data_IF_035335670208
#
_entry.id   IF_035335670208
#
_cell.length_a   1.000
_cell.length_b   1.000
_cell.length_c   1.000
_cell.angle_alpha   90.00
_cell.angle_beta   90.00
_cell.angle_gamma   90.00
#
_symmetry.space_group_name_H-M   'P 1'
#
loop_
_entity.id
_entity.type
_entity.pdbx_description
1 polymer ?
#
# COMPACT_ATOMS: atom_id res chain seq x y z
N UNK A 1 26.35 27.85 9.73
CA UNK A 1 25.03 28.09 8.55
C UNK A 1 24.72 26.38 8.49
N UNK A 2 26.01 25.60 7.85
CA UNK A 2 25.69 24.43 7.22
C UNK A 2 25.61 23.25 7.82
N UNK A 3 25.78 23.21 9.54
CA UNK A 3 25.51 22.23 10.60
C UNK A 3 24.47 22.47 10.55
N UNK A 4 23.66 23.21 10.89
CA UNK A 4 22.01 23.35 11.25
C UNK A 4 21.15 23.01 10.12
N UNK A 5 21.63 23.56 8.82
CA UNK A 5 20.90 23.29 7.78
C UNK A 5 20.71 21.38 7.49
N UNK A 6 21.69 20.80 7.83
CA UNK A 6 22.05 19.11 7.94
C UNK A 6 20.98 18.62 8.84
N UNK A 7 21.01 19.35 10.27
CA UNK A 7 20.12 19.06 11.45
C UNK A 7 18.69 19.20 10.79
N UNK A 8 18.21 19.89 10.22
CA UNK A 8 16.67 20.23 9.70
C UNK A 8 16.45 19.26 8.72
N UNK A 9 17.12 18.84 7.75
CA UNK A 9 16.78 17.77 6.61
C UNK A 9 16.69 16.81 7.40
N UNK A 10 17.83 16.29 8.23
CA UNK A 10 17.89 15.02 8.48
C UNK A 10 16.78 14.84 9.80
N UNK A 11 16.10 16.04 10.34
CA UNK A 11 14.72 15.77 11.63
C UNK A 11 13.26 15.30 10.29
N UNK A 12 13.71 16.32 9.27
CA UNK A 12 12.25 15.78 8.58
C UNK A 12 12.29 14.72 7.79
N UNK A 13 13.44 14.26 7.16
CA UNK A 13 13.43 12.87 6.63
C UNK A 13 13.09 11.93 7.66
N UNK A 14 13.86 11.81 8.99
CA UNK A 14 13.31 10.92 10.13
C UNK A 14 11.61 10.87 10.54
N UNK A 15 11.14 11.94 10.49
CA UNK A 15 10.13 12.07 10.81
C UNK A 15 9.02 11.84 9.61
N UNK A 16 9.11 12.08 8.36
CA UNK A 16 8.58 11.44 6.53
C UNK A 16 9.02 9.64 7.01
N UNK A 17 9.98 9.45 7.19
CA UNK A 17 10.04 8.05 7.31
C UNK A 17 9.17 7.54 8.72
N UNK A 18 9.42 8.22 9.64
CA UNK A 18 8.89 7.30 10.57
C UNK A 18 7.19 7.67 10.86
N UNK A 19 6.97 8.60 10.33
CA UNK A 19 5.12 8.76 9.51
C UNK A 19 4.59 7.67 8.40
N UNK A 20 5.35 7.52 7.65
CA UNK A 20 4.95 6.32 6.75
C UNK A 20 5.22 5.16 6.94
N UNK A 21 5.84 4.77 7.97
CA UNK A 21 6.02 3.27 8.66
C UNK A 21 5.50 3.66 9.49
N UNK A 22 4.40 3.87 10.25
CA UNK A 22 3.44 4.04 11.30
C UNK A 22 2.36 3.93 10.26
N UNK A 23 2.07 4.68 9.19
CA UNK A 23 0.59 4.30 8.37
C UNK A 23 0.58 3.37 7.89
N UNK A 24 1.81 2.58 7.12
CA UNK A 24 1.99 1.37 6.62
C UNK A 24 1.71 0.35 7.87
N UNK A 25 2.12 0.13 8.36
CA UNK A 25 1.99 -0.67 10.02
C UNK A 25 0.47 -0.73 10.38
N UNK A 26 -0.13 0.84 10.82
CA UNK A 26 -1.51 0.85 11.18
C UNK A 26 -2.43 0.17 9.73
N UNK A 27 -2.15 0.53 8.57
CA UNK A 27 -3.01 -0.09 7.42
C UNK A 27 -3.03 -1.52 7.48
N UNK A 28 -1.91 -2.13 7.64
CA UNK A 28 -1.59 -3.44 8.00
C UNK A 28 -2.47 -4.80 8.75
N UNK A 29 -2.45 -3.51 10.29
CA UNK A 29 -3.30 -3.78 10.82
C UNK A 29 -4.89 -3.91 10.80
N UNK A 30 -5.36 -2.48 10.26
CA UNK A 30 -6.36 -2.80 9.58
C UNK A 30 -7.55 -3.65 8.58
N UNK A 31 -5.92 -3.60 7.34
CA UNK A 31 -6.31 -4.57 6.70
C UNK A 31 -6.17 -6.15 6.84
N UNK A 32 -5.41 -6.67 7.97
CA UNK A 32 -5.61 -8.06 8.60
C UNK A 32 -6.97 -8.43 9.43
N UNK A 33 -7.45 -7.20 10.30
CA UNK A 33 -8.79 -7.20 10.78
C UNK A 33 -10.13 -7.29 9.95
N UNK A 34 -9.73 -6.60 8.83
CA UNK A 34 -10.67 -6.63 7.69
C UNK A 34 -10.91 -8.24 7.24
N UNK A 35 -10.01 -8.90 6.55
CA UNK A 35 -9.56 -9.71 6.15
C UNK A 35 -10.18 -10.99 7.17
N UNK A 36 -9.58 -10.87 8.32
CA UNK A 36 -10.25 -12.01 9.27
C UNK A 36 -11.93 -12.07 9.75
N UNK A 37 -12.47 -10.60 10.00
CA UNK A 37 -13.88 -10.52 9.98
C UNK A 37 -14.47 -11.03 8.30
N UNK A 38 -14.37 -10.49 6.78
CA UNK A 38 -14.71 -10.93 6.42
C UNK A 38 -14.82 -12.77 5.95
N UNK A 39 -14.12 -13.36 6.49
CA UNK A 39 -13.54 -14.89 6.11
C UNK A 39 -14.59 -15.34 7.26
N UNK A 40 -14.33 -14.83 9.09
CA UNK A 40 -15.06 -15.03 10.04
C UNK A 40 -16.81 -15.45 9.90
N UNK A 41 -17.30 -13.60 9.36
CA UNK A 41 -18.37 -13.45 9.21
C UNK A 41 -19.47 -13.34 8.33
N UNK A 42 -18.48 -13.33 6.79
CA UNK A 42 -19.47 -13.79 6.13
C UNK A 42 -18.88 -15.01 4.98
N UNK A 43 -17.95 -14.80 4.84
CA UNK A 43 -17.45 -15.92 3.66
C UNK A 43 -17.57 -17.53 4.29
N UNK A 44 -17.21 -18.01 5.34
CA UNK A 44 -17.29 -19.43 5.85
C UNK A 44 -18.86 -19.73 6.42
N UNK A 45 -19.80 -18.09 6.84
CA UNK A 45 -21.41 -18.77 7.14
C UNK A 45 -22.14 -19.07 6.04
N UNK A 46 -21.47 -18.12 4.46
CA UNK A 46 -22.13 -17.93 3.64
C UNK A 46 -21.88 -19.30 3.18
N UNK A 47 -20.83 -19.89 3.26
CA UNK A 47 -20.55 -21.19 2.22
C UNK A 47 -21.32 -22.50 2.96
N UNK A 48 -21.47 -22.25 4.53
CA UNK A 48 -22.37 -23.70 5.08
C UNK A 48 -23.62 -23.08 5.09
N UNK A 49 -24.24 -21.90 4.47
CA UNK A 49 -25.48 -21.88 4.11
C UNK A 49 -25.43 -22.52 2.76
N UNK A 50 -25.02 -22.56 1.47
CA UNK A 50 -24.75 -22.57 0.33
C UNK A 50 -25.03 -23.88 0.40
N UNK A 51 -24.03 -24.60 0.81
CA UNK A 51 -24.03 -26.15 1.12
C UNK A 51 -25.02 -27.29 1.40
N UNK A 52 -25.67 -26.37 2.93
CA UNK A 52 -26.68 -26.68 3.54
C UNK A 52 -27.86 -27.11 2.27
N UNK A 53 -27.71 -25.31 1.94
CA UNK A 53 -29.59 -25.41 1.02
C UNK A 53 -28.99 -26.71 -0.32
N UNK A 54 -28.10 -26.58 -0.74
CA UNK A 54 -27.99 -27.33 -2.07
C UNK A 54 -28.36 -28.89 -1.78
N UNK A 55 -27.36 -29.42 -0.38
CA UNK A 55 -28.01 -30.66 0.19
C UNK A 55 -29.28 -30.93 0.40
N UNK A 56 -30.15 -29.88 1.37
CA UNK A 56 -31.61 -30.08 1.22
C UNK A 56 -32.35 -30.11 0.27
N UNK A 57 -31.69 -29.39 -0.87
CA UNK A 57 -32.04 -29.34 -2.29
C UNK A 57 -32.13 -30.98 -2.59
N UNK A 58 -31.21 -31.59 -2.95
CA UNK A 58 -30.76 -33.04 -3.37
C UNK A 58 -31.16 -34.11 -2.75
N UNK A 59 -31.51 -33.92 -1.13
CA UNK A 59 -32.54 -34.91 -0.30
C UNK A 59 -33.42 -34.67 -0.20
N UNK A 60 -34.65 -33.65 -0.77
CA UNK A 60 -35.59 -33.65 -0.86
C UNK A 60 -36.53 -34.52 -1.42
N UNK A 61 -35.88 -34.95 -2.94
CA UNK A 61 -36.51 -35.99 -3.65
C UNK A 61 -36.64 -37.48 -2.61
N UNK A 62 -35.40 -37.74 -2.75
CA UNK A 62 -35.34 -38.88 -1.90
C UNK A 62 -36.38 -38.99 -0.09
N UNK A 63 -36.25 -37.95 0.41
CA UNK A 63 -37.41 -38.52 1.49
C UNK A 63 -38.88 -38.16 1.47
N UNK A 64 -39.23 -37.68 -0.05
CA UNK A 64 -40.60 -37.40 -0.64
C UNK A 64 -40.58 -39.14 -0.88
N UNK A 65 -39.69 -39.86 -1.43
CA UNK A 65 -39.67 -40.88 -2.35
C UNK A 65 -40.21 -42.42 -0.92
N UNK A 66 -39.49 -41.71 0.37
CA UNK A 66 -39.35 -42.84 0.99
C UNK A 66 -40.59 -42.44 1.85
N UNK A 67 -41.56 -41.39 2.22
CA UNK A 67 -42.19 -41.37 2.44
C UNK A 67 -43.10 -41.35 1.82
N UNK A 68 -43.74 -41.50 0.62
CA UNK A 68 -44.67 -41.91 0.15
C UNK A 68 -44.38 -43.97 -0.36
N UNK A 69 -43.51 -44.47 0.02
CA UNK A 69 -43.11 -45.58 0.03
C UNK A 69 -43.82 -46.11 1.51
N UNK A 70 -43.38 -45.14 2.37
CA UNK A 70 -43.93 -45.70 3.97
C UNK A 70 -45.80 -45.63 3.83
N UNK A 71 -46.01 -44.69 3.57
CA UNK A 71 -47.71 -44.42 3.17
C UNK A 71 -48.05 -45.56 2.17
N UNK A 72 -47.98 -46.26 1.64
CA UNK A 72 -48.18 -46.66 0.36
C UNK A 72 -48.96 -48.08 0.49
N UNK A 73 -50.42 -48.22 -0.06
CA UNK A 73 -50.88 -49.02 0.45
C UNK A 73 -50.89 -50.30 0.33
N UNK A 74 -50.30 -50.76 -1.12
CA UNK A 74 -49.65 -51.72 -1.07
C UNK A 74 -48.83 -52.40 -0.01
N UNK A 75 -47.86 -51.71 0.69
CA UNK A 75 -46.63 -52.17 1.68
C UNK A 75 -47.76 -52.37 3.06
N UNK A 76 -48.74 -51.24 3.19
CA UNK A 76 -49.40 -51.81 4.56
C UNK A 76 -50.21 -53.19 4.37
N UNK A 77 -50.99 -53.30 3.13
CA UNK A 77 -51.77 -54.38 2.96
C UNK A 77 -50.82 -55.61 2.95
N UNK A 78 -49.62 -55.48 1.96
CA UNK A 78 -48.69 -56.47 2.52
C UNK A 78 -48.13 -57.24 3.55
N UNK A 79 -47.62 -56.54 4.78
CA UNK A 79 -47.45 -56.23 6.15
C UNK A 79 -48.31 -56.89 6.59
N UNK A 80 -49.79 -56.68 6.48
CA UNK A 80 -50.73 -57.54 7.30
C UNK A 80 -50.65 -58.83 6.53
N UNK A 81 -50.46 -59.32 5.90
CA UNK A 81 -50.65 -60.58 5.27
C UNK A 81 -49.88 -62.00 5.96
N UNK A 82 -50.61 -63.01 6.15
CA UNK A 82 -49.98 -63.88 7.64
C UNK A 82 -48.97 -64.68 6.39
N UNK A 83 -49.17 -65.14 5.16
CA UNK A 83 -48.12 -65.66 3.84
C UNK A 83 -48.10 -64.44 3.22
N UNK A 84 -46.94 -63.81 3.07
CA UNK A 84 -46.27 -63.01 1.87
C UNK A 84 -45.71 -63.41 1.08
N UNK A 85 -46.27 -63.28 -0.36
CA UNK A 85 -45.90 -62.79 -1.72
C UNK A 85 -44.61 -62.09 -1.88
N UNK A 86 -43.58 -62.45 -1.93
CA UNK A 86 -42.59 -62.19 -1.98
C UNK A 86 -42.11 -61.44 -3.60
N UNK A 87 -42.50 -61.84 -4.57
CA UNK A 87 -42.47 -61.41 -5.60
C UNK A 87 -42.80 -60.13 -5.84
N UNK A 88 -44.28 -59.78 -5.55
CA UNK A 88 -44.41 -58.50 -5.64
C UNK A 88 -44.52 -57.64 -5.17
N UNK A 89 -43.68 -57.88 -3.67
CA UNK A 89 -42.73 -56.78 -3.01
C UNK A 89 -41.53 -56.39 -4.06
N UNK A 90 -40.69 -57.57 -4.32
CA UNK A 90 -39.25 -57.20 -5.02
C UNK A 90 -39.70 -56.57 -6.55
N UNK A 91 -40.71 -56.46 -7.19
CA UNK A 91 -41.01 -56.13 -8.46
C UNK A 91 -41.43 -54.45 -8.09
N UNK A 92 -42.34 -54.14 -6.68
CA UNK A 92 -42.47 -52.78 -6.52
C UNK A 92 -41.04 -52.36 -6.11
N UNK A 93 -40.46 -52.45 -5.35
CA UNK A 93 -38.96 -52.22 -4.79
C UNK A 93 -37.95 -52.03 -5.76
N UNK A 94 -37.91 -52.71 -7.03
CA UNK A 94 -37.46 -52.84 -8.04
C UNK A 94 -37.81 -51.56 -9.03
N UNK A 95 -38.66 -51.55 -9.20
CA UNK A 95 -39.59 -50.65 -9.96
C UNK A 95 -39.34 -48.68 -8.92
N UNK A 96 -39.55 -48.84 -7.59
CA UNK A 96 -39.11 -47.76 -7.26
C UNK A 96 -37.72 -47.27 -7.60
N UNK A 97 -36.84 -48.37 -7.47
CA UNK A 97 -35.58 -48.24 -7.48
C UNK A 97 -35.51 -47.27 -9.05
N UNK A 98 -35.71 -47.96 -10.25
CA UNK A 98 -35.76 -47.42 -11.65
C UNK A 98 -36.08 -46.31 -12.09
N UNK A 99 -37.29 -45.76 -11.18
CA UNK A 99 -37.99 -44.78 -11.55
C UNK A 99 -37.68 -43.59 -10.94
N UNK A 100 -36.45 -43.57 -9.63
CA UNK A 100 -36.19 -42.39 -8.70
C UNK A 100 -34.38 -42.38 -9.47
N UNK A 101 -33.41 -43.42 -10.13
CA UNK A 101 -32.63 -43.52 -10.03
C UNK A 101 -31.64 -43.59 -8.66
N UNK A 102 -32.49 -44.58 -8.03
CA UNK A 102 -31.65 -44.84 -6.58
C UNK A 102 -30.97 -45.93 -7.07
N UNK A 103 -29.80 -46.00 -5.88
CA UNK A 103 -28.71 -47.25 -5.37
C UNK A 103 -29.53 -48.26 -5.30
N UNK A 104 -30.33 -48.13 -4.03
CA UNK A 104 -31.38 -49.32 -3.20
C UNK A 104 -32.70 -48.32 -3.13
N UNK A 105 -33.66 -49.51 -2.79
CA UNK A 105 -34.44 -49.61 -2.25
C UNK A 105 -34.97 -50.70 -1.84
N UNK A 106 -35.41 -50.60 -0.32
CA UNK A 106 -35.47 -51.43 0.97
C UNK A 106 -36.75 -51.56 1.82
N UNK A 107 -37.13 -52.96 2.20
CA UNK A 107 -38.63 -52.83 3.44
C UNK A 107 -37.38 -53.46 4.36
N UNK A 108 -37.78 -53.19 5.68
CA UNK A 108 -37.18 -53.69 6.87
C UNK A 108 -38.01 -53.89 8.16
N UNK A 109 -38.76 -55.35 7.95
CA UNK A 109 -39.93 -55.53 8.92
C UNK A 109 -39.81 -55.52 10.50
N UNK A 110 -40.80 -55.19 11.43
CA UNK A 110 -40.81 -55.17 12.50
C UNK A 110 -40.90 -56.72 13.50
N UNK A 111 -41.82 -57.67 13.05
CA UNK A 111 -42.49 -58.70 13.38
C UNK A 111 -40.97 -59.72 13.64
N UNK A 112 -40.60 -59.47 11.93
CA UNK A 112 -39.62 -60.54 11.90
C UNK A 112 -37.87 -60.20 11.41
N UNK A 113 -37.87 -59.28 11.71
CA UNK A 113 -36.56 -58.58 11.77
C UNK A 113 -36.19 -58.88 10.34
N UNK A 114 -36.80 -58.96 9.32
CA UNK A 114 -36.19 -59.23 7.64
C UNK A 114 -36.09 -57.59 7.13
N UNK A 115 -35.29 -58.34 6.36
CA UNK A 115 -34.53 -56.89 5.50
C UNK A 115 -34.61 -57.12 4.16
N UNK A 116 -35.20 -56.98 3.03
CA UNK A 116 -35.58 -57.18 1.95
C UNK A 116 -35.27 -56.07 0.85
N UNK A 117 -34.64 -56.43 -0.03
CA UNK A 117 -33.84 -55.59 -1.22
C UNK A 117 -34.11 -55.44 -3.05
N UNK A 118 -34.27 -54.83 -3.10
CA UNK A 118 -34.49 -54.50 -4.64
C UNK A 118 -34.22 -55.87 -5.52
N UNK A 119 -33.03 -56.22 -5.40
CA UNK A 119 -32.49 -57.51 -6.10
C UNK A 119 -32.93 -58.83 -5.71
N UNK A 120 -33.80 -59.08 -4.99
CA UNK A 120 -34.13 -59.99 -4.19
C UNK A 120 -33.87 -60.57 -3.24
N UNK A 121 -32.43 -59.88 -2.64
CA UNK A 121 -32.40 -60.45 -1.41
C UNK A 121 -32.83 -60.26 -0.27
N UNK A 122 -32.09 -61.14 0.80
CA UNK A 122 -33.08 -60.66 2.04
C UNK A 122 -32.20 -61.44 3.12
N UNK A 123 -31.90 -60.68 4.51
CA UNK A 123 -31.23 -60.64 5.36
C UNK A 123 -31.64 -60.21 6.63
N UNK A 124 -31.59 -61.01 7.32
CA UNK A 124 -32.26 -60.48 8.91
C UNK A 124 -30.99 -59.45 9.56
N UNK A 125 -31.87 -58.62 9.86
CA UNK A 125 -31.40 -57.88 10.75
C UNK A 125 -30.48 -58.00 12.21
N UNK A 126 -29.24 -57.89 12.68
CA UNK A 126 -28.90 -58.16 13.74
C UNK A 126 -28.14 -57.17 14.39
N UNK A 127 -27.49 -56.97 15.59
CA UNK A 127 -27.69 -56.12 16.61
C UNK A 127 -26.27 -54.96 15.98
N UNK A 128 -25.94 -55.08 14.99
CA UNK A 128 -24.67 -54.69 14.38
C UNK A 128 -25.61 -53.84 13.70
N UNK A 129 -26.74 -53.41 13.02
CA UNK A 129 -27.32 -52.69 12.23
C UNK A 129 -27.90 -51.27 12.80
N UNK A 130 -27.23 -50.87 13.05
CA UNK A 130 -27.74 -49.78 14.09
C UNK A 130 -28.11 -48.98 13.40
N UNK A 131 -28.47 -48.83 12.45
CA UNK A 131 -29.51 -47.85 11.65
C UNK A 131 -30.74 -47.92 11.33
N UNK A 132 -31.09 -49.35 11.91
CA UNK A 132 -32.56 -49.41 12.17
C UNK A 132 -32.92 -49.00 13.93
N UNK A 133 -32.37 -49.50 14.58
CA UNK A 133 -32.70 -48.95 16.06
C UNK A 133 -32.98 -48.06 15.70
N UNK A 134 -31.50 -47.12 15.72
CA UNK A 134 -31.71 -45.49 15.67
C UNK A 134 -32.93 -45.16 14.80
N UNK A 135 -32.99 -45.27 13.77
CA UNK A 135 -34.40 -45.36 13.19
C UNK A 135 -35.63 -45.40 14.03
N UNK A 136 -35.90 -46.71 15.06
CA UNK A 136 -37.24 -46.67 15.73
C UNK A 136 -37.17 -45.72 16.76
N UNK A 137 -35.52 -45.22 17.48
CA UNK A 137 -35.94 -44.40 18.76
C UNK A 137 -36.33 -43.49 18.67
N UNK A 138 -35.93 -42.62 17.31
CA UNK A 138 -35.69 -41.41 16.78
C UNK A 138 -37.27 -41.30 17.04
N UNK A 139 -37.45 -39.76 17.89
CA UNK A 139 -39.04 -38.80 17.65
C UNK A 139 -39.61 -38.49 15.96
N UNK A 140 -38.81 -39.02 15.07
CA UNK A 140 -38.93 -38.40 13.19
C UNK A 140 -39.22 -39.33 12.87
N UNK A 141 -40.40 -39.17 12.19
CA UNK A 141 -40.54 -40.13 11.08
C UNK A 141 -39.66 -40.61 10.16
N UNK A 142 -38.74 -40.29 9.68
CA UNK A 142 -37.30 -40.58 9.12
C UNK A 142 -36.41 -40.20 9.68
N UNK A 143 -35.13 -40.85 9.36
CA UNK A 143 -33.73 -40.76 9.68
C UNK A 143 -32.70 -41.10 8.31
N UNK A 144 -32.07 -39.97 8.33
CA UNK A 144 -31.23 -40.25 7.48
C UNK A 144 -29.68 -40.80 7.83
N UNK A 145 -28.54 -41.69 7.53
CA UNK A 145 -27.79 -42.49 7.45
C UNK A 145 -26.87 -42.53 6.27
N UNK A 146 -25.22 -42.27 6.62
CA UNK A 146 -24.11 -42.64 5.58
C UNK A 146 -23.63 -44.11 5.72
N UNK A 147 -23.45 -45.14 5.11
CA UNK A 147 -23.03 -46.29 4.87
C UNK A 147 -22.20 -46.43 3.73
N UNK A 148 -21.37 -47.40 3.85
CA UNK A 148 -20.68 -48.20 2.42
C UNK A 148 -21.99 -49.49 2.53
N UNK A 149 -22.78 -49.28 1.45
CA UNK A 149 -22.98 -50.18 0.41
C UNK A 149 -22.25 -51.24 0.01
N UNK A 150 -21.96 -52.83 1.34
CA UNK A 150 -20.93 -53.71 0.84
C UNK A 150 -20.71 -54.60 -0.55
N UNK A 151 -22.19 -53.91 -1.18
CA UNK A 151 -22.77 -54.49 -2.07
C UNK A 151 -22.56 -53.88 -3.49
N UNK A 152 -22.71 -52.65 -3.42
CA UNK A 152 -22.24 -51.91 -4.77
C UNK A 152 -20.60 -51.08 -4.61
N UNK A 153 -19.60 -52.06 -4.78
CA UNK A 153 -18.37 -51.44 -4.94
C UNK A 153 -17.75 -50.27 -3.21
N UNK A 154 -18.80 -51.22 -2.52
CA UNK A 154 -18.33 -49.88 -1.12
C UNK A 154 -18.64 -48.34 -1.66
N UNK A 155 -19.67 -47.93 -2.47
CA UNK A 155 -19.91 -46.85 -2.30
C UNK A 155 -20.90 -45.94 -1.28
N UNK A 156 -20.21 -45.10 -1.07
CA UNK A 156 -20.63 -44.56 0.19
C UNK A 156 -22.04 -44.03 -0.42
N UNK A 157 -23.29 -44.19 0.40
CA UNK A 157 -24.38 -44.66 0.12
C UNK A 157 -25.29 -43.64 1.30
N UNK A 158 -26.27 -42.22 0.68
CA UNK A 158 -27.08 -41.54 2.07
C UNK A 158 -28.11 -42.81 2.03
N UNK A 159 -28.75 -43.44 2.73
CA UNK A 159 -29.85 -44.01 2.92
C UNK A 159 -31.16 -43.09 3.78
N UNK A 160 -32.38 -43.09 3.59
CA UNK A 160 -33.35 -42.20 3.54
C UNK A 160 -34.50 -43.64 4.45
N UNK A 161 -34.05 -43.68 6.00
CA UNK A 161 -35.10 -44.76 6.46
C UNK A 161 -36.31 -43.67 6.76
N UNK A 162 -37.45 -44.52 6.55
CA UNK A 162 -38.75 -43.89 6.61
C UNK A 162 -39.79 -45.21 7.76
N UNK A 163 -39.95 -44.70 8.68
CA UNK A 163 -41.07 -45.89 9.42
C UNK A 163 -41.93 -45.80 8.44
N UNK A 164 -42.49 -47.20 9.11
CA UNK A 164 -44.11 -47.66 8.32
C UNK A 164 -44.89 -47.37 9.55
N UNK A 165 -45.71 -46.30 9.76
CA UNK A 165 -46.55 -46.68 10.77
C UNK A 165 -48.19 -47.20 10.41
N UNK A 166 -48.78 -47.79 11.06
CA UNK A 166 -50.05 -48.74 11.04
C UNK A 166 -50.62 -48.34 12.09
N UNK A 167 -52.05 -47.92 12.41
CA UNK A 167 -53.00 -47.81 13.95
C UNK A 167 -51.85 -47.46 14.35
N UNK A 168 -50.56 -46.38 14.75
CA UNK A 168 -50.20 -45.92 15.20
C UNK A 168 -49.07 -46.81 16.28
N UNK A 169 -48.58 -47.98 15.13
CA UNK A 169 -47.44 -48.69 15.65
C UNK A 169 -46.12 -48.88 14.31
N UNK A 170 -45.02 -49.01 14.51
CA UNK A 170 -44.30 -49.24 13.75
C UNK A 170 -44.16 -50.40 13.42
N UNK A 171 -44.49 -50.82 12.11
CA UNK A 171 -44.29 -52.13 11.56
C UNK A 171 -43.23 -52.55 10.86
N UNK A 172 -42.51 -51.29 10.45
CA UNK A 172 -41.31 -51.81 9.89
C UNK A 172 -40.40 -50.02 8.98
N UNK A 173 -39.26 -50.10 8.22
CA UNK A 173 -38.91 -48.99 8.28
C UNK A 173 -38.30 -49.30 6.50
N UNK A 174 -38.73 -48.56 5.77
CA UNK A 174 -38.54 -48.73 4.04
C UNK A 174 -38.21 -47.30 3.58
N UNK A 175 -37.25 -46.90 2.64
CA UNK A 175 -36.80 -46.22 1.89
C UNK A 175 -35.61 -46.51 1.03
N UNK A 176 -34.85 -45.41 0.45
CA UNK A 176 -34.08 -45.71 -0.98
C UNK A 176 -32.73 -45.31 -0.45
N UNK A 177 -31.73 -45.46 -1.13
CA UNK A 177 -30.18 -45.57 -1.03
C UNK A 177 -30.02 -44.66 -2.09
N UNK A 178 -29.47 -43.31 -1.80
CA UNK A 178 -28.54 -42.34 -3.11
C UNK A 178 -27.19 -42.23 -3.35
N UNK A 179 -26.63 -42.04 -4.00
CA UNK A 179 -25.46 -41.89 -4.12
C UNK A 179 -24.90 -40.52 -3.65
N UNK A 180 -23.76 -40.37 -3.18
CA UNK A 180 -22.85 -39.76 -2.07
C UNK A 180 -21.96 -38.91 -3.27
N UNK A 181 -22.15 -39.04 -4.84
CA UNK A 181 -21.36 -38.61 -5.86
C UNK A 181 -21.66 -36.94 -6.10
N UNK A 182 -22.56 -37.02 -5.86
CA UNK A 182 -23.37 -35.06 -6.08
C UNK A 182 -22.35 -34.74 -4.61
N UNK A 183 -23.07 -34.83 -3.50
CA UNK A 183 -22.06 -34.04 -2.66
C UNK A 183 -20.64 -34.10 -2.73
N UNK A 184 -20.34 -35.29 -2.75
CA UNK A 184 -18.43 -35.18 -3.18
C UNK A 184 -18.06 -33.95 -4.38
N UNK A 185 -19.02 -33.78 -5.44
CA UNK A 185 -18.99 -33.04 -6.22
C UNK A 185 -19.02 -31.43 -5.94
N UNK A 186 -19.87 -31.22 -5.00
CA UNK A 186 -20.23 -30.49 -3.93
C UNK A 186 -19.23 -29.76 -3.36
N UNK A 187 -18.57 -31.18 -2.71
CA UNK A 187 -17.50 -30.64 -1.56
C UNK A 187 -16.80 -29.77 -1.92
N UNK A 188 -15.53 -30.90 -3.28
CA UNK A 188 -14.99 -30.62 -4.06
C UNK A 188 -14.78 -29.34 -4.74
N UNK A 189 -16.05 -28.49 -5.26
CA UNK A 189 -16.14 -27.44 -5.55
C UNK A 189 -15.83 -26.43 -4.47
N UNK A 190 -16.11 -26.49 -3.26
CA UNK A 190 -15.62 -25.67 -2.47
C UNK A 190 -14.30 -25.77 -2.38
N UNK A 191 -13.70 -26.79 -1.81
CA UNK A 191 -12.57 -27.28 -1.50
C UNK A 191 -11.90 -26.59 -2.74
N UNK A 192 -11.24 -26.87 -3.62
CA UNK A 192 -10.86 -26.37 -4.71
C UNK A 192 -10.89 -24.86 -5.26
N UNK A 193 -12.48 -24.70 -5.23
CA UNK A 193 -12.51 -23.17 -5.94
C UNK A 193 -11.94 -21.82 -4.41
N UNK A 194 -12.34 -22.28 -3.54
CA UNK A 194 -12.02 -21.31 -2.14
C UNK A 194 -11.13 -21.49 -1.89
N UNK A 195 -10.30 -22.71 -1.41
CA UNK A 195 -9.73 -23.65 -0.41
C UNK A 195 -10.08 -23.70 1.09
N UNK A 196 -11.05 -24.38 0.84
CA UNK A 196 -12.45 -24.43 2.26
C UNK A 196 -12.32 -25.83 2.60
N UNK A 197 -11.83 -26.88 3.48
CA UNK A 197 -12.31 -27.58 3.80
C UNK A 197 -13.64 -27.97 4.35
N UNK A 198 -14.65 -29.04 4.08
CA UNK A 198 -15.53 -28.98 4.10
C UNK A 198 -15.81 -31.10 4.54
N UNK A 199 -16.30 -30.92 5.94
CA UNK A 199 -16.87 -32.11 6.46
C UNK A 199 -18.20 -32.31 7.18
N UNK A 200 -18.54 -33.33 7.29
CA UNK A 200 -20.04 -33.73 7.99
C UNK A 200 -19.45 -34.49 9.25
N UNK A 201 -19.94 -34.46 10.58
CA UNK A 201 -19.80 -35.13 11.77
C UNK A 201 -20.65 -35.45 11.85
N UNK A 202 -21.08 -36.54 13.00
CA UNK A 202 -22.13 -36.86 13.90
C UNK A 202 -22.30 -35.94 15.51
N UNK A 203 -23.42 -36.84 16.42
CA UNK A 203 -23.35 -35.84 17.32
C UNK A 203 -22.64 -36.32 18.58
N UNK A 204 -21.46 -37.45 18.03
CA UNK A 204 -20.60 -37.94 18.81
C UNK A 204 -19.13 -37.68 18.51
N UNK A 205 -19.22 -36.87 17.60
CA UNK A 205 -18.18 -36.08 16.78
C UNK A 205 -17.11 -36.78 16.16
N UNK A 206 -17.46 -37.51 15.41
CA UNK A 206 -17.56 -38.98 13.95
C UNK A 206 -17.56 -38.26 13.16
N UNK A 207 -16.77 -38.62 12.40
CA UNK A 207 -16.43 -38.29 10.78
C UNK A 207 -17.33 -38.99 9.83
N UNK A 208 -18.88 -38.24 9.37
CA UNK A 208 -19.59 -38.56 8.75
C UNK A 208 -19.03 -39.37 7.01
N UNK A 209 -18.65 -37.94 6.49
CA UNK A 209 -18.06 -37.43 5.71
C UNK A 209 -17.07 -36.71 4.79
N UNK A 210 -15.97 -37.08 4.01
CA UNK A 210 -14.86 -35.92 3.85
C UNK A 210 -14.21 -36.20 2.61
N UNK A 211 -13.61 -35.58 2.01
CA UNK A 211 -13.21 -35.81 0.66
C UNK A 211 -11.62 -36.26 0.56
N UNK A 212 -10.91 -35.89 1.79
CA UNK A 212 -9.82 -35.78 2.10
C UNK A 212 -8.94 -37.27 2.92
N UNK A 213 -8.40 -38.36 2.13
CA UNK A 213 -8.02 -39.28 2.97
C UNK A 213 -7.14 -38.93 4.60
N UNK A 214 -6.91 -38.35 4.31
CA UNK A 214 -5.65 -37.42 5.27
C UNK A 214 -7.07 -37.46 6.71
N UNK A 215 -8.17 -37.49 6.37
CA UNK A 215 -9.01 -37.18 7.80
C UNK A 215 -9.42 -38.38 8.20
N UNK A 216 -9.58 -39.68 7.70
CA UNK A 216 -10.17 -41.31 8.34
C UNK A 216 -9.59 -41.81 9.56
N UNK A 217 -8.91 -41.30 10.84
CA UNK A 217 -8.83 -41.55 11.84
C UNK A 217 -8.77 -40.18 12.36
N UNK A 218 -9.35 -38.91 12.19
CA UNK A 218 -9.42 -38.24 13.03
C UNK A 218 -10.70 -37.93 13.84
N UNK A 219 -10.85 -37.80 15.12
CA UNK A 219 -11.84 -37.45 16.40
C UNK A 219 -11.91 -36.23 16.17
N UNK A 220 -12.97 -35.44 16.43
CA UNK A 220 -12.63 -33.93 16.36
C UNK A 220 -12.04 -33.55 17.76
N UNK A 221 -12.18 -34.10 18.78
CA UNK A 221 -11.38 -34.07 20.17
C UNK A 221 -9.91 -34.12 19.94
N UNK A 222 -9.74 -35.29 19.05
CA UNK A 222 -7.73 -34.94 18.24
C UNK A 222 -7.32 -34.01 17.61
N UNK A 223 -8.34 -32.93 16.72
CA UNK A 223 -7.19 -32.03 16.14
C UNK A 223 -7.81 -30.45 16.65
N UNK A 224 -8.89 -30.21 17.65
CA UNK A 224 -9.56 -29.22 18.40
C UNK A 224 -9.13 -29.54 19.63
N UNK A 225 -8.93 -29.60 20.42
CA UNK A 225 -9.04 -30.77 21.91
C UNK A 225 -10.04 -30.27 22.49
N UNK A 226 -9.80 -29.36 23.75
CA UNK A 226 -11.47 -28.71 24.12
C UNK A 226 -11.82 -27.87 23.54
N UNK A 227 -11.72 -27.70 22.40
CA UNK A 227 -12.88 -26.58 21.62
C UNK A 227 -13.60 -27.30 20.59
N UNK A 228 -13.22 -28.61 20.16
CA UNK A 228 -13.98 -29.54 19.73
C UNK A 228 -15.56 -30.04 20.11
N UNK A 229 -15.56 -30.01 21.65
CA UNK A 229 -16.87 -30.19 22.14
C UNK A 229 -17.82 -28.99 21.72
N UNK A 230 -17.26 -27.36 21.39
CA UNK A 230 -17.92 -26.26 21.24
C UNK A 230 -18.29 -26.41 19.93
N UNK A 231 -17.77 -27.49 18.94
CA UNK A 231 -18.27 -27.18 17.57
C UNK A 231 -19.64 -28.28 17.19
N UNK A 232 -19.74 -28.85 18.38
CA UNK A 232 -20.96 -30.18 18.84
C UNK A 232 -22.23 -29.27 19.48
N UNK A 233 -22.24 -28.32 19.79
CA UNK A 233 -23.20 -26.97 20.15
C UNK A 233 -24.54 -26.72 19.14
N UNK A 234 -25.35 -27.09 19.56
CA UNK A 234 -26.88 -27.02 18.61
C UNK A 234 -27.16 -25.67 17.96
N UNK A 235 -25.96 -24.57 17.87
CA UNK A 235 -26.33 -23.58 17.07
C UNK A 235 -25.45 -23.23 16.28
N UNK A 236 -25.27 -22.52 15.33
CA UNK A 236 -24.35 -22.39 14.18
C UNK A 236 -22.81 -21.64 15.33
N UNK A 237 -21.85 -22.24 15.59
CA UNK A 237 -20.48 -21.96 16.30
C UNK A 237 -19.40 -21.65 15.42
N UNK A 238 -18.64 -20.72 15.17
CA UNK A 238 -17.64 -20.04 14.93
C UNK A 238 -16.57 -20.00 15.96
N UNK A 239 -15.08 -20.59 15.21
CA UNK A 239 -13.99 -20.74 15.94
C UNK A 239 -12.72 -20.34 15.44
N UNK A 240 -11.97 -19.87 15.84
CA UNK A 240 -10.62 -19.09 15.46
C UNK A 240 -9.47 -19.25 15.73
N UNK A 241 -8.79 -20.51 15.89
CA UNK A 241 -7.35 -20.64 16.28
C UNK A 241 -6.35 -20.09 15.42
N UNK A 242 -4.96 -20.05 16.29
CA UNK A 242 -4.11 -19.89 15.96
C UNK A 242 -3.29 -21.29 16.03
N UNK A 243 -2.68 -21.96 14.97
CA UNK A 243 -1.81 -23.28 15.30
C UNK A 243 -0.80 -23.15 14.00
N UNK A 244 0.35 -23.24 14.46
CA UNK A 244 1.56 -23.70 13.31
C UNK A 244 1.76 -22.93 12.38
N UNK A 245 1.89 -21.34 12.61
CA UNK A 245 2.14 -20.63 11.90
C UNK A 245 0.82 -19.98 10.88
N UNK A 246 -0.51 -20.47 10.94
CA UNK A 246 -1.57 -20.10 10.06
C UNK A 246 -2.45 -19.69 11.20
N UNK A 247 -3.36 -19.03 10.79
CA UNK A 247 -5.02 -18.54 10.92
C UNK A 247 -6.23 -19.20 10.93
N UNK A 248 -6.63 -20.77 11.46
CA UNK A 248 -7.59 -21.57 11.34
C UNK A 248 -9.36 -20.74 11.19
N UNK A 249 -9.44 -20.87 10.49
CA UNK A 249 -10.60 -20.39 10.33
C UNK A 249 -11.71 -21.55 10.46
N UNK A 250 -13.34 -21.51 11.54
CA UNK A 250 -13.98 -22.39 11.84
C UNK A 250 -15.30 -22.08 11.50
N UNK A 251 -16.10 -22.40 10.94
CA UNK A 251 -17.80 -22.24 10.93
C UNK A 251 -18.50 -24.00 11.06
N UNK A 252 -19.12 -24.17 12.11
CA UNK A 252 -19.95 -25.35 12.14
C UNK A 252 -21.51 -25.03 12.47
N UNK A 253 -22.21 -25.96 12.05
CA UNK A 253 -23.38 -25.48 11.82
C UNK A 253 -24.53 -27.17 11.81
N UNK A 254 -25.56 -26.87 12.53
CA UNK A 254 -26.28 -28.03 12.80
C UNK A 254 -26.93 -28.48 11.83
N UNK A 255 -27.29 -29.26 11.48
CA UNK A 255 -28.29 -29.87 10.16
C UNK A 255 -29.09 -30.65 10.98
N UNK A 256 -30.66 -29.79 11.49
CA UNK A 256 -31.04 -30.72 12.34
C UNK A 256 -31.95 -31.69 11.62
N UNK A 257 -32.53 -31.54 10.53
CA UNK A 257 -33.45 -32.87 9.39
C UNK A 257 -32.36 -33.47 9.29
N UNK A 258 -30.81 -33.37 9.79
CA UNK A 258 -29.78 -34.82 9.45
C UNK A 258 -29.13 -35.51 10.54
N UNK A 259 -29.55 -34.60 11.82
CA UNK A 259 -28.44 -34.78 12.95
C UNK A 259 -26.98 -34.46 13.21
N UNK A 260 -26.38 -33.81 12.01
CA UNK A 260 -25.30 -33.07 11.16
C UNK A 260 -24.79 -32.64 11.82
N UNK A 261 -23.56 -32.37 11.80
CA UNK A 261 -22.87 -30.62 11.95
C UNK A 261 -21.88 -30.75 11.02
N UNK A 262 -22.68 -29.36 9.99
CA UNK A 262 -21.02 -29.16 8.51
C UNK A 262 -20.38 -28.44 9.44
N UNK A 263 -18.95 -28.76 9.01
CA UNK A 263 -18.08 -27.67 9.27
C UNK A 263 -17.46 -27.64 7.71
N UNK A 264 -17.10 -25.84 7.99
CA UNK A 264 -16.54 -25.14 6.76
C UNK A 264 -14.97 -25.01 7.79
N UNK A 265 -13.76 -25.12 7.17
CA UNK A 265 -12.95 -24.61 7.87
C UNK A 265 -12.12 -23.77 6.46
N UNK A 266 -11.33 -23.06 6.77
CA UNK A 266 -9.97 -22.04 5.90
C UNK A 266 -9.02 -21.66 6.33
N UNK A 267 -8.40 -22.26 6.39
CA UNK A 267 -6.67 -21.76 6.50
C UNK A 267 -6.21 -20.87 6.34
N UNK A 268 -5.39 -19.89 6.90
CA UNK A 268 -4.55 -18.54 6.06
C UNK A 268 -3.07 -18.52 7.07
N UNK A 269 -2.20 -18.94 6.09
CA UNK A 269 -0.66 -18.61 5.98
C UNK A 269 -0.49 -17.12 6.86
N UNK A 270 -0.16 -17.10 7.86
CA UNK A 270 0.22 -15.67 8.53
C UNK A 270 1.09 -14.76 7.59
N UNK A 271 2.31 -15.48 6.62
CA UNK A 271 3.21 -15.20 6.33
C UNK A 271 3.71 -14.59 5.08
N UNK A 272 2.39 -15.79 4.30
CA UNK A 272 2.28 -15.26 2.66
C UNK A 272 2.16 -14.65 1.70
N UNK A 273 0.57 -14.48 2.19
CA UNK A 273 -0.16 -13.23 1.28
C UNK A 273 0.04 -11.53 1.81
N UNK A 274 0.54 -11.41 3.38
CA UNK A 274 -0.12 -10.45 3.51
C UNK A 274 1.83 -9.03 3.73
N UNK A 275 2.64 -10.28 3.82
CA UNK A 275 4.08 -9.82 3.45
C UNK A 275 4.44 -9.54 2.44
N UNK A 276 4.13 -9.72 1.07
CA UNK A 276 4.90 -9.34 -0.23
C UNK A 276 3.88 -7.80 -0.65
N UNK A 277 2.54 -7.69 -0.13
CA UNK A 277 2.22 -6.67 -0.06
C UNK A 277 2.70 -5.70 0.89
N UNK A 278 2.97 -5.97 1.69
CA UNK A 278 3.51 -4.83 2.98
C UNK A 278 5.21 -4.54 2.29
N UNK A 279 5.72 -4.97 1.57
CA UNK A 279 6.94 -5.28 0.71
C UNK A 279 6.89 -3.94 -0.21
N UNK A 280 6.37 -4.30 -0.93
CA UNK A 280 5.39 -3.59 -1.95
C UNK A 280 4.79 -2.24 -1.86
N UNK A 281 4.55 -2.17 -0.71
CA UNK A 281 4.33 -0.64 -0.09
C UNK A 281 5.21 0.06 0.81
N UNK A 282 5.67 -0.58 1.39
CA UNK A 282 7.12 -0.19 1.86
C UNK A 282 8.29 0.69 1.16
N UNK A 283 8.25 -0.44 0.07
CA UNK A 283 8.92 -0.12 -0.91
C UNK A 283 8.63 1.33 -2.00
N UNK A 284 7.42 1.27 -1.83
CA UNK A 284 6.73 2.73 -2.72
C UNK A 284 6.88 3.67 -1.71
N UNK A 285 6.61 3.56 -0.21
CA UNK A 285 7.01 4.29 0.22
C UNK A 285 8.59 5.11 0.50
N UNK A 286 9.18 4.51 0.33
CA UNK A 286 10.79 4.68 0.27
C UNK A 286 11.08 6.27 -0.70
N UNK A 287 10.52 5.05 -2.02
CA UNK A 287 10.80 5.58 -3.22
C UNK A 287 10.16 7.13 -3.41
N UNK A 288 8.66 6.90 -3.25
CA UNK A 288 8.06 8.15 -3.02
C UNK A 288 8.89 9.09 -1.90
N UNK A 289 8.84 8.97 -0.60
CA UNK A 289 9.72 9.61 -0.33
C UNK A 289 11.33 10.21 -0.62
N UNK A 290 11.91 9.24 -1.21
CA UNK A 290 12.64 9.96 -1.92
C UNK A 290 12.90 10.70 -2.95
N UNK A 291 11.94 11.18 -3.83
CA UNK A 291 11.72 11.84 -4.97
C UNK A 291 10.89 12.91 -4.42
N UNK A 292 10.22 12.90 -3.04
CA UNK A 292 9.78 14.22 -2.55
C UNK A 292 10.74 15.12 -2.18
N UNK A 293 12.21 14.35 -1.05
CA UNK A 293 13.15 14.45 -0.77
C UNK A 293 14.36 15.23 -1.51
N UNK A 294 14.30 15.01 -2.79
CA UNK A 294 15.34 15.24 -3.96
C UNK A 294 14.52 16.27 -4.83
N UNK A 295 13.11 16.24 -4.90
CA UNK A 295 12.59 17.89 -4.94
C UNK A 295 12.51 18.87 -4.36
N UNK A 296 12.60 18.78 -2.74
CA UNK A 296 13.10 20.16 -1.89
C UNK A 296 14.23 20.25 -2.16
N UNK A 297 15.23 19.20 -2.42
CA UNK A 297 16.80 19.84 -2.43
C UNK A 297 16.92 20.42 -3.42
N UNK A 298 16.45 20.00 -4.65
CA UNK A 298 16.58 21.24 -5.85
C UNK A 298 16.68 22.35 -5.99
N UNK A 299 15.08 22.04 -5.16
CA UNK A 299 14.02 23.42 -5.48
C UNK A 299 14.49 24.35 -4.00
N UNK A 300 15.39 23.80 -3.06
CA UNK A 300 16.01 24.89 -2.33
C UNK A 300 17.73 25.22 -2.50
N UNK A 301 18.49 24.46 -3.05
CA UNK A 301 19.23 24.72 -4.32
C UNK A 301 19.71 25.89 -5.03
N UNK A 302 18.41 26.10 -5.97
CA UNK A 302 17.90 26.81 -6.88
C UNK A 302 17.44 28.43 -6.09
N UNK A 303 16.58 28.06 -4.93
CA UNK A 303 16.59 29.38 -3.98
C UNK A 303 17.52 30.10 -3.64
N UNK A 304 18.74 28.86 -2.74
CA UNK A 304 19.66 29.60 -2.09
C UNK A 304 20.23 30.24 -3.08
N UNK A 305 20.80 29.84 -4.47
CA UNK A 305 21.60 30.54 -5.33
C UNK A 305 20.89 31.58 -5.82
N UNK A 306 19.60 31.79 -6.23
CA UNK A 306 19.02 33.54 -6.11
C UNK A 306 19.33 34.52 -5.09
N UNK A 307 18.90 34.00 -3.67
CA UNK A 307 18.99 34.49 -2.50
C UNK A 307 20.85 35.49 -2.71
N UNK A 308 21.31 34.10 -2.86
CA UNK A 308 23.35 34.54 -2.96
C UNK A 308 23.21 35.32 -4.03
N UNK A 309 22.97 35.53 -5.28
CA UNK A 309 22.70 36.38 -6.24
C UNK A 309 22.22 37.54 -6.04
N UNK A 310 21.34 37.91 -5.14
CA UNK A 310 20.30 38.80 -4.89
C UNK A 310 20.99 39.53 -3.89
N UNK A 311 21.83 38.97 -3.07
CA UNK A 311 22.75 39.66 -1.71
C UNK A 311 24.19 39.78 -2.01
N UNK A 312 24.64 39.46 -3.38
CA UNK A 312 26.10 39.84 -3.53
C UNK A 312 25.85 40.97 -4.72
N UNK A 313 25.21 41.10 -5.80
CA UNK A 313 24.88 41.81 -7.09
C UNK A 313 23.73 42.57 -7.49
N UNK A 314 24.11 43.67 -7.91
CA UNK A 314 22.98 44.76 -8.03
C UNK A 314 22.59 44.11 -8.91
N UNK A 315 21.16 44.73 -8.99
CA UNK A 315 20.23 44.01 -9.67
C UNK A 315 20.19 44.93 -11.13
N UNK A 316 20.75 45.80 -11.21
CA UNK A 316 20.30 46.81 -12.40
C UNK A 316 21.79 46.41 -13.66
N UNK A 317 22.95 46.56 -12.41
CA UNK A 317 23.93 46.64 -13.55
C UNK A 317 24.73 45.67 -13.62
N UNK A 318 24.17 44.55 -12.40
CA UNK A 318 24.82 43.08 -12.20
C UNK A 318 27.07 43.34 -11.60
N UNK A 319 26.84 43.88 -11.37
CA UNK A 319 28.13 44.17 -10.68
C UNK A 319 28.04 44.01 -9.34
N UNK A 320 29.40 43.95 -8.42
CA UNK A 320 28.47 44.12 -6.97
C UNK A 320 27.99 44.73 -6.41
N UNK A 321 27.11 44.55 -5.35
CA UNK A 321 26.28 45.53 -4.53
C UNK A 321 27.45 46.17 -3.50
N UNK A 322 27.04 47.40 -2.80
CA UNK A 322 28.21 47.52 -1.67
C UNK A 322 28.03 46.79 -0.70
N UNK A 323 27.36 45.95 0.04
CA UNK A 323 26.86 44.96 0.60
C UNK A 323 27.94 44.02 0.99
N UNK A 324 27.69 43.11 -0.80
CA UNK A 324 29.16 42.27 -0.83
C UNK A 324 30.29 42.74 -1.17
N UNK A 325 30.32 43.84 -1.32
CA UNK A 325 31.74 44.86 -2.03
C UNK A 325 32.43 44.84 -0.75
N UNK A 326 32.51 45.36 0.61
CA UNK A 326 32.52 46.12 1.71
C UNK A 326 34.00 44.64 2.54
N UNK A 327 32.84 43.50 2.42
CA UNK A 327 33.94 42.33 3.03
C UNK A 327 35.05 41.68 2.18
N UNK A 328 34.68 41.68 0.88
CA UNK A 328 35.77 41.79 -0.24
C UNK A 328 36.78 42.57 -0.26
N UNK A 329 36.53 43.71 0.28
CA UNK A 329 37.66 45.16 0.54
C UNK A 329 38.61 44.74 1.30
N UNK A 330 37.87 44.56 2.33
CA UNK A 330 38.73 44.26 3.40
C UNK A 330 39.01 43.03 3.41
N UNK A 331 39.02 41.92 3.13
CA UNK A 331 39.95 40.84 1.94
C UNK A 331 41.00 40.85 1.47
N UNK A 332 40.87 41.88 0.23
CA UNK A 332 41.79 42.08 -0.47
C UNK A 332 42.74 42.90 0.32
N UNK A 333 42.43 44.04 1.02
CA UNK A 333 43.35 45.01 1.87
C UNK A 333 43.92 44.07 2.90
N UNK A 334 43.71 42.96 3.64
CA UNK A 334 44.39 42.09 4.43
C UNK A 334 45.37 41.42 3.54
N UNK A 335 45.24 40.74 2.12
CA UNK A 335 46.19 40.28 1.59
C UNK A 335 47.44 41.10 1.14
N UNK A 336 47.07 42.05 0.56
CA UNK A 336 47.77 43.39 0.16
C UNK A 336 48.93 43.69 1.13
N UNK A 337 48.19 43.95 2.63
CA UNK A 337 49.01 43.86 3.69
C UNK A 337 50.06 43.00 3.75
N UNK A 338 49.46 41.94 3.90
CA UNK A 338 50.41 40.18 4.50
C UNK A 338 50.93 40.27 3.13
N UNK A 339 51.07 40.69 2.28
CA UNK A 339 51.88 39.81 1.11
C UNK A 339 53.01 41.16 0.14
N UNK A 340 52.61 42.27 0.87
CA UNK A 340 53.54 43.10 0.37
C UNK A 340 52.85 43.69 -1.09
N UNK A 341 51.74 43.74 -1.61
CA UNK A 341 51.29 43.52 -3.18
C UNK A 341 50.35 44.92 -3.10
N UNK A 342 51.11 45.55 -4.43
CA UNK A 342 50.25 46.85 -4.68
C UNK A 342 48.97 46.71 -4.68
N UNK A 343 47.77 47.91 -4.21
CA UNK A 343 46.20 47.72 -4.62
C UNK A 343 46.12 48.80 -5.40
N UNK A 344 45.30 49.41 -6.16
CA UNK A 344 44.69 50.37 -6.63
C UNK A 344 43.05 50.10 -6.22
N UNK A 345 42.55 51.32 -5.69
CA UNK A 345 40.91 51.85 -5.68
C UNK A 345 41.05 53.06 -6.46
N UNK A 346 40.00 52.23 -7.52
CA UNK A 346 38.99 53.42 -8.07
C UNK A 346 37.86 53.60 -7.52
N UNK A 347 37.26 55.12 -7.84
CA UNK A 347 36.08 55.73 -7.53
C UNK A 347 35.79 56.46 -8.85
N UNK A 348 34.31 55.97 -9.67
CA UNK A 348 34.12 56.25 -10.39
C UNK A 348 32.69 57.00 -10.48
N UNK A 349 32.32 58.16 -11.05
CA UNK A 349 30.82 59.07 -11.15
C UNK A 349 30.48 59.35 -12.65
N UNK A 350 29.76 58.89 -13.30
CA UNK A 350 29.15 59.40 -14.34
C UNK A 350 28.46 60.83 -14.69
N UNK A 351 29.36 61.53 -15.15
CA UNK A 351 29.33 62.94 -15.21
C UNK A 351 27.99 63.23 -15.85
N UNK A 352 27.42 63.83 -14.93
CA UNK A 352 25.62 65.12 -15.34
C UNK A 352 24.80 63.88 -15.28
N UNK A 353 24.79 62.60 -14.61
CA UNK A 353 23.97 61.64 -15.29
C UNK A 353 22.35 62.02 -14.45
N UNK A 354 22.68 63.40 -13.57
CA UNK A 354 21.57 63.68 -12.88
C UNK A 354 20.34 64.65 -14.32
N UNK A 355 21.24 65.10 -15.64
CA UNK A 355 20.91 65.85 -16.44
C UNK A 355 20.54 64.66 -17.26
N UNK A 356 20.67 63.74 -17.69
CA UNK A 356 20.12 62.49 -18.51
C UNK A 356 19.31 61.79 -17.78
N UNK A 357 18.99 62.18 -16.85
CA UNK A 357 17.65 61.20 -16.31
C UNK A 357 16.09 62.12 -16.34
N UNK A 358 16.51 63.63 -16.05
CA UNK A 358 15.85 64.69 -16.44
C UNK A 358 15.55 64.95 -17.56
N UNK A 359 16.14 64.55 -18.39
CA UNK A 359 16.33 65.42 -20.16
C UNK A 359 15.42 63.89 -20.76
N UNK A 360 16.25 62.59 -20.34
CA UNK A 360 15.57 61.45 -21.28
C UNK A 360 14.63 60.65 -20.22
N UNK A 361 14.45 60.91 -18.88
CA UNK A 361 13.94 59.68 -18.40
C UNK A 361 15.06 58.44 -17.82
N UNK A 362 14.34 58.54 -16.35
CA UNK A 362 14.96 57.18 -15.65
C UNK A 362 15.42 56.03 -16.38
N UNK A 363 14.34 55.17 -16.99
CA UNK A 363 14.63 54.59 -18.28
C UNK A 363 15.61 54.47 -18.75
N UNK A 364 15.87 55.44 -19.24
CA UNK A 364 17.29 55.71 -20.47
C UNK A 364 18.32 56.00 -19.26
N UNK A 365 18.00 56.41 -18.18
CA UNK A 365 19.60 56.54 -17.42
C UNK A 365 19.96 55.22 -17.09
N UNK A 366 19.01 54.26 -16.70
CA UNK A 366 19.15 52.83 -16.34
C UNK A 366 19.59 52.08 -17.73
N UNK A 367 19.66 52.26 -18.56
CA UNK A 367 20.34 51.94 -19.71
C UNK A 367 21.89 52.83 -19.70
N UNK A 368 21.85 53.69 -19.08
CA UNK A 368 22.99 54.22 -19.34
C UNK A 368 24.26 54.14 -18.09
N UNK A 369 23.25 53.08 -16.95
CA UNK A 369 23.90 52.64 -15.76
C UNK A 369 24.77 51.10 -16.51
N UNK A 370 24.10 50.32 -17.37
CA UNK A 370 24.31 49.09 -17.37
C UNK A 370 25.35 49.02 -18.32
N UNK A 371 25.37 50.13 -19.24
CA UNK A 371 26.13 50.31 -20.14
C UNK A 371 27.56 50.45 -19.79
N UNK A 372 27.84 51.97 -18.85
CA UNK A 372 28.67 52.12 -18.18
C UNK A 372 29.40 50.65 -17.16
N UNK A 373 28.33 50.32 -16.32
CA UNK A 373 28.92 48.78 -15.85
C UNK A 373 29.53 47.92 -17.05
N UNK A 374 28.70 47.83 -17.63
CA UNK A 374 29.54 46.64 -18.82
C UNK A 374 30.79 47.15 -19.60
N UNK A 375 31.14 48.32 -19.77
CA UNK A 375 32.12 48.48 -20.17
C UNK A 375 33.13 48.63 -19.18
N UNK A 376 32.96 48.99 -17.50
CA UNK A 376 34.00 49.27 -16.38
C UNK A 376 34.26 47.37 -16.56
N UNK A 377 33.37 46.36 -16.12
CA UNK A 377 33.67 44.93 -16.50
C UNK A 377 34.43 44.20 -17.66
N UNK A 378 34.17 44.82 -19.02
CA UNK A 378 34.81 44.43 -20.19
C UNK A 378 36.39 44.82 -19.92
N UNK A 379 36.76 46.36 -19.42
CA UNK A 379 37.84 46.59 -19.39
C UNK A 379 38.74 46.24 -18.02
N UNK A 380 38.45 45.75 -16.74
CA UNK A 380 38.80 45.56 -15.22
C UNK A 380 38.90 43.96 -15.62
N UNK A 381 37.75 42.89 -16.53
CA UNK A 381 38.25 41.52 -16.26
C UNK A 381 38.69 40.82 -14.80
N UNK A 382 39.72 40.20 -15.66
CA UNK A 382 40.48 39.19 -14.16
C UNK A 382 41.26 40.42 -12.94
N UNK A 383 41.65 41.67 -13.66
CA UNK A 383 42.11 42.57 -12.99
C UNK A 383 41.51 43.18 -11.62
N UNK A 384 39.95 43.01 -11.56
CA UNK A 384 40.05 42.78 -10.39
C UNK A 384 38.05 42.98 -10.04
N UNK A 385 37.61 43.88 -9.50
CA UNK A 385 36.03 43.69 -9.31
C UNK A 385 35.28 45.61 -9.30
N UNK A 386 34.05 44.89 -9.83
CA UNK A 386 33.66 46.35 -9.86
C UNK A 386 32.13 46.18 -9.17
N UNK A 387 32.32 47.51 -8.43
CA UNK A 387 30.59 47.45 -7.61
C UNK A 387 30.07 49.17 -8.28
N UNK A 388 28.71 48.53 -7.96
CA UNK A 388 27.96 50.17 -8.03
C UNK A 388 27.93 50.60 -6.08
N UNK A 389 28.51 51.38 -6.11
CA UNK A 389 28.39 51.85 -4.78
C UNK A 389 27.18 52.75 -4.41
N UNK A 390 26.43 53.62 -4.95
CA UNK A 390 25.75 53.97 -5.30
C UNK A 390 24.96 54.68 -6.10
N UNK A 391 23.67 55.24 -6.46
CA UNK A 391 22.71 55.92 -7.65
C UNK A 391 23.91 55.71 -9.00
N UNK A 392 24.86 56.61 -9.27
CA UNK A 392 25.49 56.32 -10.46
C UNK A 392 27.07 56.76 -10.15
N UNK A 393 27.56 56.09 -8.71
CA UNK A 393 28.52 55.96 -8.56
C UNK A 393 29.37 54.54 -8.51
N UNK A 394 30.50 53.79 -8.90
CA UNK A 394 30.86 52.31 -9.02
C UNK A 394 32.14 52.77 -8.22
N UNK A 395 32.66 51.95 -7.22
CA UNK A 395 34.11 51.71 -7.02
C UNK A 395 34.87 50.28 -8.21
N UNK A 396 35.58 50.43 -8.05
CA UNK A 396 36.72 49.16 -8.91
C UNK A 396 37.49 49.12 -7.87
N UNK A 397 38.13 47.56 -7.70
CA UNK A 397 39.23 47.67 -6.61
C UNK A 397 40.52 46.62 -7.54
N UNK A 398 41.05 46.76 -7.79
CA UNK A 398 42.54 46.04 -8.44
C UNK A 398 43.33 45.64 -7.42
N UNK A 399 43.41 44.48 -7.26
CA UNK A 399 44.47 44.24 -6.76
C UNK A 399 45.82 43.73 -7.38
N UNK A 400 47.18 43.65 -6.74
CA UNK A 400 48.17 43.71 -7.41
C UNK A 400 48.47 44.31 -8.95
N UNK A 401 47.75 45.27 -8.54
CA UNK A 401 47.94 46.30 -9.48
C UNK A 401 48.67 47.67 -9.09
N UNK A 402 49.80 47.80 -10.06
CA UNK A 402 50.40 49.19 -9.15
C UNK A 402 49.81 50.74 -9.93
N UNK A 403 50.07 51.79 -9.89
CA UNK A 403 49.21 53.16 -9.51
C UNK A 403 49.22 53.60 -11.37
N UNK A 404 50.51 52.95 -11.95
CA UNK A 404 50.19 53.58 -13.05
C UNK A 404 49.54 52.79 -14.11
N UNK A 405 49.50 51.33 -13.53
CA UNK A 405 48.51 50.28 -14.50
C UNK A 405 46.90 50.55 -14.14
N UNK A 406 46.84 50.85 -13.33
CA UNK A 406 45.70 51.09 -12.64
C UNK A 406 44.69 52.55 -13.12
N UNK A 407 45.75 53.97 -13.53
CA UNK A 407 45.13 54.49 -14.39
C UNK A 407 45.54 54.32 -16.00
N UNK A 408 46.10 53.44 -16.48
CA UNK A 408 45.89 52.89 -18.04
C UNK A 408 44.76 52.09 -17.71
N UNK A 409 44.29 51.65 -17.33
CA UNK A 409 43.17 50.94 -17.22
C UNK A 409 41.72 52.09 -16.75
N UNK A 410 42.25 52.78 -16.09
CA UNK A 410 41.15 54.16 -16.08
C UNK A 410 40.87 55.01 -17.44
N UNK A 411 42.29 55.43 -17.76
CA UNK A 411 42.16 55.65 -19.01
C UNK A 411 41.41 54.86 -20.61
N UNK A 412 41.59 53.53 -20.67
CA UNK A 412 41.02 52.04 -21.24
C UNK A 412 39.50 52.46 -21.09
N UNK A 413 39.00 52.86 -19.71
CA UNK A 413 37.59 52.82 -19.71
C UNK A 413 36.74 54.75 -19.97
N UNK A 414 37.81 55.34 -20.17
CA UNK A 414 37.47 56.67 -20.72
C UNK A 414 37.64 56.06 -22.40
N UNK A 415 38.71 55.67 -22.83
CA UNK A 415 38.41 55.45 -24.28
C UNK A 415 36.98 54.54 -24.94
N UNK A 416 37.06 53.80 -23.97
CA UNK A 416 35.87 52.58 -24.34
C UNK A 416 34.53 53.71 -24.01
N UNK A 417 34.18 54.37 -23.39
CA UNK A 417 32.95 55.13 -22.99
C UNK A 417 32.67 55.63 -24.12
N UNK A 418 33.82 56.58 -25.19
CA UNK A 418 33.77 57.82 -26.03
C UNK A 418 33.80 56.95 -26.84
N UNK A 419 34.22 55.84 -27.55
CA UNK A 419 33.71 55.13 -28.69
C UNK A 419 32.91 54.19 -28.30
N UNK A 420 31.90 53.92 -27.55
CA UNK A 420 30.73 52.99 -27.55
C UNK A 420 29.30 53.66 -27.80
N UNK A 421 28.74 53.34 -28.87
CA UNK A 421 27.09 53.79 -29.23
C UNK A 421 26.45 53.26 -27.93
N UNK A 422 26.17 54.58 -27.17
CA UNK A 422 25.02 54.36 -25.64
C UNK A 422 24.18 55.47 -26.71
N UNK A 423 22.87 55.21 -26.22
CA UNK A 423 21.25 56.01 -26.67
C UNK A 423 21.81 57.49 -26.48
N UNK A 424 22.59 57.69 -25.29
CA UNK A 424 22.93 59.27 -24.33
C UNK A 424 24.67 58.70 -24.60
N UNK A 425 25.60 60.02 -24.96
CA UNK A 425 26.55 59.89 -24.93
C UNK A 425 26.62 60.69 -23.26
N UNK A 426 28.08 59.60 -22.68
CA UNK A 426 28.28 60.36 -21.11
C UNK A 426 29.21 59.95 -20.71
N UNK A 427 30.34 61.10 -20.16
CA UNK A 427 31.45 61.02 -19.75
C UNK A 427 31.92 60.35 -18.20
N UNK A 428 32.78 59.83 -17.69
CA UNK A 428 32.84 59.71 -16.12
C UNK A 428 33.85 60.83 -15.82
N UNK A 429 34.19 60.51 -14.65
CA UNK A 429 35.36 61.28 -13.86
C UNK A 429 35.96 60.15 -12.90
N UNK A 430 37.34 59.85 -12.69
CA UNK A 430 37.35 58.67 -12.24
C UNK A 430 38.66 59.30 -10.94
N UNK A 431 38.41 58.97 -9.69
CA UNK A 431 39.41 59.40 -9.25
C UNK A 431 40.21 57.81 -8.60
N UNK A 432 41.58 57.91 -8.41
CA UNK A 432 42.37 56.70 -8.03
C UNK A 432 43.26 57.04 -6.97
N UNK A 433 43.10 56.01 -6.36
CA UNK A 433 44.05 55.84 -4.77
C UNK A 433 44.76 54.58 -4.92
N UNK A 434 45.88 54.78 -4.88
CA UNK A 434 47.15 53.21 -4.13
C UNK A 434 46.54 52.75 -2.42
N UNK A 435 46.19 51.92 -2.44
CA UNK A 435 46.78 51.68 -0.56
C UNK A 435 48.05 51.57 -0.26
N UNK A 436 48.34 52.10 0.69
CA UNK A 436 49.86 52.49 1.81
C UNK A 436 49.36 51.57 2.83
N UNK A 437 50.45 50.68 3.42
CA UNK A 437 50.54 49.86 4.39
C UNK A 437 49.76 50.41 5.59
N UNK A 438 49.01 49.88 6.33
CA UNK A 438 48.51 50.86 7.31
C UNK A 438 47.67 51.43 7.22
N UNK A 439 47.40 51.42 6.15
CA UNK A 439 46.15 52.71 5.82
C UNK A 439 44.34 52.00 6.03
N UNK A 440 43.94 52.41 7.06
CA UNK A 440 42.08 52.33 6.89
C UNK A 440 41.46 52.12 5.64
N UNK A 441 40.99 51.24 5.86
CA UNK A 441 39.39 51.45 4.57
C UNK A 441 39.03 52.66 4.14
N UNK A 442 38.88 53.26 4.99
CA UNK A 442 38.04 54.71 5.40
C UNK A 442 39.38 55.32 4.40
N UNK A 443 40.26 55.76 5.51
CA UNK A 443 41.63 56.29 4.49
C UNK A 443 41.33 56.48 2.99
N UNK A 444 41.84 55.20 2.37
CA UNK A 444 42.21 54.46 1.08
C UNK A 444 40.68 55.52 0.44
N UNK A 445 39.41 55.26 0.81
CA UNK A 445 37.96 55.48 0.47
C UNK A 445 37.90 56.83 0.46
N UNK A 446 38.42 57.35 1.55
CA UNK A 446 38.37 58.95 0.85
C UNK A 446 39.51 59.48 0.59
N UNK A 447 40.62 58.84 0.29
CA UNK A 447 41.74 59.86 -0.55
C UNK A 447 41.29 59.30 -2.31
N UNK A 448 40.13 58.17 -2.69
CA UNK A 448 39.99 58.04 -4.09
C UNK A 448 38.94 59.06 -4.27
N UNK A 449 38.07 59.08 -2.98
CA UNK A 449 36.80 60.11 -3.37
C UNK A 449 37.35 61.33 -3.61
N UNK A 450 38.41 62.14 -3.01
CA UNK A 450 39.03 63.47 -2.66
C UNK A 450 39.63 63.19 -4.39
N UNK A 451 40.20 62.82 -5.11
CA UNK A 451 40.62 62.32 -6.40
C UNK A 451 38.99 62.66 -7.47
N UNK A 452 38.28 61.77 -7.25
CA UNK A 452 37.59 61.89 -7.72
C UNK A 452 36.62 63.08 -7.99
N UNK A 453 36.50 63.84 -7.17
CA UNK A 453 36.15 65.47 -6.79
C UNK A 453 36.79 66.44 -7.41
N UNK A 454 38.82 66.21 -7.31
CA UNK A 454 39.02 66.74 -8.38
C UNK A 454 39.19 66.16 -9.59
N UNK A 455 38.63 65.39 -10.17
CA UNK A 455 38.35 65.19 -11.64
C UNK A 455 36.96 66.22 -11.72
N UNK A 456 35.85 66.08 -10.99
CA UNK A 456 34.95 66.78 -11.31
C UNK A 456 35.37 68.33 -11.51
N UNK A 457 35.97 68.91 -10.25
CA UNK A 457 36.38 70.26 -10.27
C UNK A 457 36.74 70.78 -11.77
N UNK A 458 38.04 69.71 -12.10
CA UNK A 458 38.63 70.40 -12.94
C UNK A 458 38.25 70.33 -14.37
N UNK A 459 37.05 70.22 -14.46
CA UNK A 459 36.84 69.95 -15.88
C UNK A 459 35.94 68.17 -16.28
N UNK A 460 35.94 67.28 -15.64
CA UNK A 460 35.07 66.06 -15.56
C UNK A 460 36.46 65.17 -16.77
N UNK A 461 35.42 64.37 -17.09
CA UNK A 461 35.58 63.24 -18.42
C UNK A 461 37.15 63.12 -17.93
N UNK A 462 37.80 62.80 -16.86
CA UNK A 462 39.12 62.30 -17.09
C UNK A 462 39.46 61.65 -15.66
N UNK A 463 40.60 61.36 -15.12
CA UNK A 463 41.02 60.54 -14.05
C UNK A 463 41.95 61.29 -13.72
N UNK A 464 41.93 61.59 -12.33
CA UNK A 464 43.14 61.51 -11.27
C UNK A 464 43.49 60.86 -10.36
N UNK A 465 44.80 61.19 -10.12
CA UNK A 465 45.45 60.50 -9.06
C UNK A 465 45.06 61.26 -7.81
N UNK A 466 45.06 60.09 -6.76
CA UNK A 466 45.02 60.93 -5.09
C UNK A 466 46.63 60.90 -4.82
N UNK A 467 47.20 62.31 -4.03
CA UNK A 467 47.82 62.56 -3.31
C UNK A 467 49.23 61.80 -2.57
N UNK A 468 49.93 61.71 -2.58
CA UNK A 468 50.89 60.80 -1.69
C UNK A 468 50.34 61.71 -0.41
N UNK A 469 49.71 60.56 0.61
CA UNK A 469 49.95 60.83 1.81
C UNK A 469 51.45 61.60 2.58
#
# INVERSE_FOLDING_TARGET
MTQTRYRYNFILTVLLLAGFIFTSWFSLIIAKQSLFRGIENDALPLTSHLIHTDLQKQLQAPIIISSQMANNTFLHAWLAQSEKDTAFLFEYLRQTRSDFDAVTSFLATSHDKTYYRYDGSTTMLIKQDTWYQDTLDNDALYTLNVDLDPRDDHQATIFVNHKIMVNNQVKGVTGVGIKLDHLKRLIDKYQHTYDRKVYFIDHKGRLLFYNDATFADYSLSDKFGQHGTKLLDNQTYKLRLEQDDKTLFINSRYLAHFGWYLIVEQSLDQNNSLSESLYINLLMGVVITGVILFSAQLTFNHYQKRLEKMATFDKLTNTYNRQAFEPRLQSELQKARNQFKPLVMMMLDIDHFKQVNDKHGHLVGDKVLKHVAHICKSVVKNHGSVCRWGGEEFVILLPKTELNQGHELAEQIHQALNASECEVKVTASIGLAQYHIDESEDGLLKRADAALYSAKSTGRNRSVLAKAA
#
